data_IF_841759924021
#
_entry.id   IF_841759924021
#
_cell.length_a   1.000
_cell.length_b   1.000
_cell.length_c   1.000
_cell.angle_alpha   90.00
_cell.angle_beta   90.00
_cell.angle_gamma   90.00
#
_symmetry.space_group_name_H-M   'P 1'
#
loop_
_entity.id
_entity.type
_entity.pdbx_description
1 polymer ?
#
# COMPACT_ATOMS: atom_id res chain seq x y z
N UNK A 1 17.11 -16.73 4.98
CA UNK A 1 16.45 -16.82 6.14
C UNK A 1 16.36 -15.65 6.93
N UNK A 2 17.48 -14.79 7.96
CA UNK A 2 17.23 -13.82 8.25
C UNK A 2 16.67 -12.46 7.16
N UNK A 3 16.07 -12.61 6.07
CA UNK A 3 16.03 -11.45 5.26
C UNK A 3 14.94 -11.34 5.16
N UNK A 4 14.06 -12.88 5.05
CA UNK A 4 12.69 -13.24 4.57
C UNK A 4 11.62 -12.67 6.01
N UNK A 5 12.44 -12.82 6.76
CA UNK A 5 11.42 -12.74 8.52
C UNK A 5 11.34 -11.45 8.78
N UNK A 6 12.42 -10.46 8.33
CA UNK A 6 12.27 -9.28 8.39
C UNK A 6 11.33 -8.30 7.32
N UNK A 7 11.64 -8.82 6.17
CA UNK A 7 10.76 -8.57 4.98
C UNK A 7 9.09 -8.71 5.19
N UNK A 8 8.66 -10.04 5.98
CA UNK A 8 7.68 -10.31 6.85
C UNK A 8 6.94 -9.57 8.04
N UNK A 9 7.55 -9.46 8.80
CA UNK A 9 7.68 -8.26 9.84
C UNK A 9 7.47 -6.59 9.40
N UNK A 10 8.04 -6.78 8.60
CA UNK A 10 7.74 -4.89 7.77
C UNK A 10 6.50 -4.68 7.47
N UNK A 11 6.21 -5.64 6.37
CA UNK A 11 4.91 -5.93 5.86
C UNK A 11 4.13 -6.00 7.06
N UNK A 12 3.88 -6.39 7.80
CA UNK A 12 2.90 -7.12 8.71
C UNK A 12 2.65 -5.34 9.68
N UNK A 13 3.71 -4.71 10.11
CA UNK A 13 3.71 -3.61 10.67
C UNK A 13 2.92 -2.64 9.57
N UNK A 14 3.58 -2.47 8.10
CA UNK A 14 2.96 -1.55 7.40
C UNK A 14 1.49 -1.74 7.22
N UNK A 15 1.14 -3.36 7.11
CA UNK A 15 -0.61 -3.58 6.99
C UNK A 15 -1.17 -2.90 8.22
N UNK A 16 -0.83 -2.83 9.41
CA UNK A 16 -1.37 -2.26 10.39
C UNK A 16 -1.49 -1.02 10.37
N UNK A 17 -0.77 -0.41 9.95
CA UNK A 17 -0.91 0.99 9.68
C UNK A 17 -1.64 1.17 8.96
N UNK A 18 -2.07 0.97 7.90
CA UNK A 18 -3.11 0.83 6.27
C UNK A 18 -3.96 0.45 6.52
N UNK A 19 -4.35 -0.92 7.64
CA UNK A 19 -5.97 -0.97 8.60
C UNK A 19 -6.24 0.21 9.35
N UNK A 20 -5.07 0.91 10.13
CA UNK A 20 -6.05 1.93 10.62
C UNK A 20 -6.55 3.05 9.94
N UNK A 21 -5.19 3.47 8.80
CA UNK A 21 -6.13 4.50 7.87
C UNK A 21 -7.35 4.30 7.62
N UNK A 22 -7.51 3.11 6.48
CA UNK A 22 -8.38 2.42 6.15
C UNK A 22 -9.81 2.93 6.66
N UNK A 23 -9.53 2.12 8.08
CA UNK A 23 -10.60 2.59 8.83
C UNK A 23 -11.21 4.28 9.49
N UNK A 24 -10.09 4.60 9.53
CA UNK A 24 -10.16 6.18 9.56
C UNK A 24 -10.77 6.84 8.93
N UNK A 25 -10.38 6.67 7.59
CA UNK A 25 -10.67 7.10 6.17
C UNK A 25 -12.07 6.97 6.00
N UNK A 26 -12.50 5.36 6.23
CA UNK A 26 -14.35 5.32 5.96
C UNK A 26 -15.16 5.63 7.46
N UNK A 27 -14.54 6.24 8.53
CA UNK A 27 -15.19 6.88 9.41
C UNK A 27 -14.92 8.58 8.94
N UNK A 28 -13.98 8.99 8.46
CA UNK A 28 -14.62 10.45 7.90
C UNK A 28 -15.19 10.82 6.99
N UNK A 29 -15.29 9.79 6.36
CA UNK A 29 -16.05 9.48 4.88
C UNK A 29 -17.22 9.89 4.76
N UNK A 30 -18.05 8.57 5.93
CA UNK A 30 -19.33 8.40 6.54
C UNK A 30 -19.86 9.48 7.04
N UNK A 31 -19.14 10.20 8.32
CA UNK A 31 -19.26 11.28 9.09
C UNK A 31 -19.49 12.43 8.19
N UNK A 32 -18.30 12.92 6.94
CA UNK A 32 -18.83 13.93 6.21
C UNK A 32 -18.30 13.72 4.96
N UNK A 33 -19.08 13.59 4.50
CA UNK A 33 -19.51 13.17 3.07
C UNK A 33 -18.55 13.72 1.55
N UNK A 34 -18.08 15.54 2.46
CA UNK A 34 -17.93 16.33 1.75
C UNK A 34 -16.77 15.91 1.24
N UNK A 35 -15.88 15.01 2.43
CA UNK A 35 -14.27 14.74 2.56
C UNK A 35 -13.63 13.86 2.01
N UNK A 36 -14.75 13.01 1.44
CA UNK A 36 -14.45 11.79 0.63
C UNK A 36 -13.17 12.18 -0.37
N UNK A 37 -14.00 13.28 -1.12
CA UNK A 37 -13.18 13.47 -2.74
C UNK A 37 -11.54 13.78 -1.88
N UNK A 38 -11.05 14.48 -0.94
CA UNK A 38 -9.77 14.71 -0.22
C UNK A 38 -9.20 13.34 0.22
N UNK A 39 -10.12 12.57 1.35
CA UNK A 39 -9.96 11.45 1.41
C UNK A 39 -9.15 10.62 0.25
N UNK A 40 -10.09 10.20 -0.37
CA UNK A 40 -9.65 9.74 -2.14
C UNK A 40 -8.52 10.39 -2.58
N UNK A 41 -8.14 11.35 -2.69
CA UNK A 41 -6.76 12.39 -3.11
C UNK A 41 -5.49 11.72 -2.51
N UNK A 42 -5.82 11.72 -1.00
CA UNK A 42 -4.38 10.98 -0.05
C UNK A 42 -4.28 10.09 -0.46
N UNK A 43 -5.76 9.10 -0.33
CA UNK A 43 -5.17 7.57 -1.15
C UNK A 43 -4.09 7.00 -2.80
N UNK A 44 -4.87 8.30 -3.23
CA UNK A 44 -4.04 8.08 -4.83
C UNK A 44 -2.59 8.34 -4.93
N UNK A 45 -2.33 9.50 -4.03
CA UNK A 45 -1.08 10.33 -3.67
C UNK A 45 -0.29 8.67 -3.12
N UNK A 46 -0.52 8.61 -1.71
CA UNK A 46 0.07 7.37 -1.33
C UNK A 46 0.29 5.97 -2.26
N UNK A 47 -0.82 5.51 -3.11
CA UNK A 47 -0.41 4.50 -3.72
C UNK A 47 0.51 4.82 -4.83
N UNK A 48 0.35 5.77 -5.69
CA UNK A 48 1.69 6.60 -6.73
C UNK A 48 2.71 6.25 -6.10
N UNK A 49 3.07 7.05 -5.07
CA UNK A 49 4.40 7.06 -4.33
C UNK A 49 4.71 5.47 -3.94
N UNK A 50 3.72 4.40 -3.55
CA UNK A 50 4.00 2.96 -3.45
C UNK A 50 4.78 2.32 -5.00
N UNK A 51 3.94 2.62 -5.73
CA UNK A 51 3.92 1.58 -7.11
C UNK A 51 5.46 2.63 -7.96
N UNK A 52 5.61 3.53 -7.46
CA UNK A 52 6.53 4.65 -8.22
C UNK A 52 7.98 3.93 -7.64
N UNK A 53 7.74 4.39 -6.21
CA UNK A 53 8.88 3.75 -5.41
C UNK A 53 9.20 1.89 -5.67
N UNK A 54 8.49 1.24 -5.51
CA UNK A 54 9.05 -0.33 -6.15
C UNK A 54 9.19 -0.16 -7.43
N UNK A 55 8.52 0.66 -8.78
CA UNK A 55 9.19 -0.04 -9.65
C UNK A 55 10.41 0.99 -9.87
N UNK A 56 11.22 1.94 -9.37
CA UNK A 56 12.31 2.49 -9.35
C UNK A 56 13.08 1.78 -9.22
N UNK A 57 13.27 1.11 -7.65
CA UNK A 57 14.32 0.29 -7.14
C UNK A 57 14.00 -1.08 -7.68
N UNK A 58 12.88 -1.57 -8.22
CA UNK A 58 13.06 -2.37 -9.27
C UNK A 58 14.01 -1.66 -10.48
N UNK A 59 14.26 -1.09 -10.87
CA UNK A 59 14.87 -0.78 -12.13
C UNK A 59 16.41 -0.57 -11.90
N UNK A 60 16.46 0.06 -10.59
CA UNK A 60 18.07 0.36 -10.12
C UNK A 60 18.50 -0.78 -10.41
N UNK A 61 17.79 -1.74 -9.87
CA UNK A 61 18.62 -3.71 -9.78
C UNK A 61 18.25 -4.31 -10.42
N UNK A 62 17.58 -3.79 -11.39
CA UNK A 62 16.98 -5.26 -12.86
C UNK A 62 15.96 -6.02 -12.32
N UNK A 63 15.34 -5.49 -11.48
CA UNK A 63 14.74 -6.71 -10.88
C UNK A 63 12.78 -6.03 -10.91
N UNK A 64 11.96 -6.66 -11.32
CA UNK A 64 10.74 -6.71 -11.41
C UNK A 64 10.00 -6.56 -10.18
N UNK A 65 10.10 -6.34 -9.04
CA UNK A 65 9.14 -6.56 -7.70
C UNK A 65 7.78 -6.76 -8.13
N UNK A 66 6.96 -6.33 -8.91
CA UNK A 66 5.58 -6.11 -9.09
C UNK A 66 5.72 -7.60 -9.61
N UNK A 67 6.32 -7.63 -10.94
CA UNK A 67 6.22 -9.30 -11.28
C UNK A 67 6.12 -9.96 -10.73
N UNK A 68 6.56 -10.23 -9.82
CA UNK A 68 6.83 -11.48 -8.48
C UNK A 68 5.45 -11.47 -7.27
N UNK A 69 4.18 -10.61 -7.42
CA UNK A 69 3.20 -10.45 -7.12
C UNK A 69 2.36 -11.15 -8.05
N UNK A 70 1.59 -11.89 -7.99
CA UNK A 70 0.63 -12.74 -8.01
C UNK A 70 -0.61 -11.68 -8.35
N UNK A 71 -1.25 -10.95 -8.83
CA UNK A 71 -2.38 -10.05 -8.31
C UNK A 71 -3.62 -11.12 -8.81
N UNK A 72 -3.66 -12.18 -9.62
CA UNK A 72 -4.73 -12.83 -9.79
C UNK A 72 -5.04 -13.73 -8.21
N UNK A 73 -4.08 -14.25 -7.92
CA UNK A 73 -3.83 -15.05 -6.37
C UNK A 73 -4.47 -13.76 -4.94
N UNK A 74 -4.11 -12.85 -5.66
CA UNK A 74 -4.60 -11.80 -4.51
C UNK A 74 -5.91 -11.58 -4.23
N UNK A 75 -6.97 -12.02 -4.82
CA UNK A 75 -9.03 -12.70 -4.88
C UNK A 75 -8.76 -12.70 -3.24
N UNK A 76 -9.32 -12.32 -2.48
CA UNK A 76 -10.37 -13.22 -1.60
C UNK A 76 -11.65 -13.85 -2.11
#
# INVERSE_FOLDING_TARGET
MLDEQKIDENLRQALSHIELAINTSITAGVENPSAQKLIGQKWEAFLGQFFEYARAKGKEQRVNLLGWISFPRIRH
#
